data_IF_589199455827
#
_entry.id   IF_589199455827
#
_cell.length_a   1.000
_cell.length_b   1.000
_cell.length_c   1.000
_cell.angle_alpha   90.00
_cell.angle_beta   90.00
_cell.angle_gamma   90.00
#
_symmetry.space_group_name_H-M   'P 1'
#
loop_
_entity.id
_entity.type
_entity.pdbx_description
1 polymer ?
#
# COMPACT_ATOMS: atom_id res chain seq x y z
N UNK A 1 11.10 12.54 -19.44
CA UNK A 1 11.61 11.62 -18.80
C UNK A 1 10.91 10.22 -19.61
N UNK A 2 11.55 9.55 -18.99
CA UNK A 2 10.87 7.75 -19.66
C UNK A 2 9.59 8.14 -19.09
N UNK A 3 9.27 8.23 -17.82
CA UNK A 3 7.72 7.68 -17.45
C UNK A 3 6.72 8.89 -17.63
N UNK A 4 5.26 8.09 -17.77
CA UNK A 4 4.27 9.09 -18.13
C UNK A 4 3.96 10.26 -16.84
N UNK A 5 3.98 9.52 -15.91
CA UNK A 5 3.22 10.43 -14.37
C UNK A 5 4.18 10.16 -13.33
N UNK A 6 4.41 11.43 -12.58
CA UNK A 6 4.89 11.00 -10.89
C UNK A 6 3.57 11.52 -9.97
N UNK A 7 3.87 10.79 -8.91
CA UNK A 7 2.77 10.57 -7.93
C UNK A 7 3.24 10.92 -6.75
N UNK A 8 2.78 11.56 -5.38
CA UNK A 8 3.47 11.68 -4.24
C UNK A 8 1.96 11.30 -3.44
N UNK A 9 1.81 10.24 -2.71
CA UNK A 9 0.84 10.17 -1.77
C UNK A 9 0.86 10.91 -0.51
N UNK A 10 0.17 11.59 -0.20
CA UNK A 10 0.05 12.52 0.57
C UNK A 10 -1.28 11.76 1.71
N UNK A 11 -1.20 11.95 3.01
CA UNK A 11 -2.41 11.60 3.91
C UNK A 11 -1.88 12.03 5.70
N UNK A 12 -2.69 11.85 6.11
CA UNK A 12 -2.69 12.96 7.19
C UNK A 12 -1.92 12.51 8.58
N UNK A 13 -0.97 11.55 8.38
CA UNK A 13 -0.21 11.14 8.82
C UNK A 13 1.22 11.44 8.09
N UNK A 14 1.23 11.57 7.31
CA UNK A 14 2.77 12.03 5.83
C UNK A 14 2.49 11.36 5.01
N UNK A 15 3.42 11.44 4.21
CA UNK A 15 3.60 10.86 2.69
C UNK A 15 3.96 9.39 2.72
N UNK A 16 3.24 8.81 1.85
CA UNK A 16 3.58 7.12 2.03
C UNK A 16 4.43 7.02 0.93
N UNK A 17 5.22 6.21 0.34
CA UNK A 17 6.15 5.97 -0.24
C UNK A 17 5.73 5.24 -1.70
N UNK A 18 4.52 4.58 -1.63
CA UNK A 18 3.70 3.71 -2.50
C UNK A 18 2.21 3.79 -1.50
N UNK A 19 1.00 3.72 -2.33
CA UNK A 19 -0.13 4.10 -2.28
C UNK A 19 -0.79 2.61 -3.13
N UNK A 20 -1.30 1.54 -2.92
CA UNK A 20 -1.57 0.23 -4.10
C UNK A 20 -3.12 1.39 -4.60
N UNK A 21 -4.14 0.74 -3.46
CA UNK A 21 -5.42 1.85 -4.39
C UNK A 21 -5.11 3.52 -4.46
N UNK A 22 -4.48 3.95 -4.06
CA UNK A 22 -4.16 5.60 -3.99
C UNK A 22 -3.48 5.40 -5.87
N UNK A 23 -3.00 4.46 -6.25
CA UNK A 23 -2.61 4.74 -7.49
C UNK A 23 -3.87 4.01 -8.41
N UNK A 24 -4.00 2.92 -7.84
CA UNK A 24 -5.34 2.80 -8.87
C UNK A 24 -6.77 3.89 -9.20
N UNK A 25 -6.82 4.55 -8.11
CA UNK A 25 -7.94 5.68 -8.44
C UNK A 25 -7.18 6.87 -8.98
N UNK A 26 -5.79 7.00 -9.18
CA UNK A 26 -5.28 8.57 -9.57
C UNK A 26 -5.18 7.65 -11.17
N UNK A 27 -4.81 6.56 -11.70
CA UNK A 27 -4.92 6.44 -13.32
C UNK A 27 -6.65 5.93 -13.31
N UNK A 28 -7.03 5.45 -12.72
CA UNK A 28 -8.27 5.74 -13.11
C UNK A 28 -8.90 7.26 -13.27
N UNK A 29 -8.43 8.21 -12.64
CA UNK A 29 -9.40 9.54 -12.75
C UNK A 29 -8.36 10.07 -13.88
N UNK A 30 -7.08 9.75 -14.46
CA UNK A 30 -6.46 10.63 -15.14
C UNK A 30 -6.37 10.10 -16.76
N UNK A 31 -6.71 8.83 -16.63
CA UNK A 31 -7.05 8.67 -18.05
C UNK A 31 -8.84 8.73 -18.20
N UNK A 32 -9.24 8.36 -17.45
CA UNK A 32 -11.16 8.63 -17.68
C UNK A 32 -10.78 10.16 -17.83
N UNK A 33 -10.59 11.39 -17.46
CA UNK A 33 -10.12 13.07 -17.47
C UNK A 33 -9.53 13.19 -18.90
N UNK A 34 -8.50 12.16 -19.59
CA UNK A 34 -7.60 12.89 -20.14
C UNK A 34 -6.39 13.62 -19.66
N UNK A 35 -6.03 13.78 -18.59
CA UNK A 35 -5.25 14.52 -18.02
C UNK A 35 -3.88 14.05 -18.07
N UNK A 36 -3.69 12.67 -18.70
CA UNK A 36 -2.31 11.83 -19.28
C UNK A 36 -2.69 11.81 -20.90
N UNK A 37 -1.47 11.35 -21.51
CA UNK A 37 -1.37 10.69 -22.89
C UNK A 37 0.06 9.81 -22.42
N UNK A 38 -0.50 8.71 -21.92
CA UNK A 38 0.37 7.49 -21.96
C UNK A 38 1.16 7.24 -23.22
N UNK A 39 2.99 6.77 -23.35
CA UNK A 39 3.32 6.53 -24.39
C UNK A 39 2.81 5.59 -25.42
N UNK A 40 2.58 4.27 -24.30
CA UNK A 40 2.13 3.19 -24.65
C UNK A 40 0.66 3.23 -24.15
N UNK A 41 -0.48 2.87 -25.40
CA UNK A 41 -1.72 2.47 -24.89
C UNK A 41 -1.90 1.34 -23.98
N UNK A 42 -2.75 1.62 -23.18
CA UNK A 42 -2.90 0.69 -22.16
C UNK A 42 -1.87 0.31 -20.97
N UNK A 43 -0.43 1.25 -21.27
CA UNK A 43 0.32 0.81 -20.02
C UNK A 43 1.07 2.28 -19.62
N UNK A 44 0.77 2.60 -18.08
CA UNK A 44 1.17 3.78 -17.76
C UNK A 44 2.61 3.43 -16.78
N UNK A 45 3.74 3.99 -16.93
CA UNK A 45 5.02 4.16 -16.03
C UNK A 45 4.50 5.43 -15.05
N UNK A 46 4.43 5.16 -14.16
CA UNK A 46 4.53 5.89 -12.90
C UNK A 46 5.34 5.66 -11.91
N UNK A 47 6.31 7.14 -11.28
CA UNK A 47 6.95 7.43 -10.92
C UNK A 47 6.68 7.44 -9.29
N UNK A 48 6.94 7.02 -8.10
CA UNK A 48 6.37 6.93 -7.08
C UNK A 48 7.84 7.48 -6.03
N UNK A 49 7.68 7.88 -4.87
CA UNK A 49 9.09 7.56 -3.93
C UNK A 49 9.68 6.67 -3.46
N UNK A 50 8.57 5.42 -4.22
CA UNK A 50 9.06 4.08 -3.39
C UNK A 50 9.91 3.58 -4.96
N UNK A 51 10.17 4.43 -5.92
CA UNK A 51 10.40 3.78 -7.46
C UNK A 51 9.54 3.85 -8.41
N UNK A 52 9.63 2.91 -9.85
CA UNK A 52 9.05 2.98 -10.93
C UNK A 52 7.85 2.04 -10.30
N UNK A 53 6.13 2.44 -10.86
CA UNK A 53 5.46 1.16 -10.44
C UNK A 53 4.79 0.60 -11.78
N UNK A 54 5.05 0.05 -12.43
CA UNK A 54 4.57 -0.60 -14.14
C UNK A 54 2.83 -0.73 -13.65
N UNK A 55 1.95 -0.21 -14.58
CA UNK A 55 0.52 0.21 -14.52
C UNK A 55 0.04 -0.88 -15.58
N UNK A 56 -0.75 -1.57 -15.76
CA UNK A 56 -1.58 -2.15 -16.81
C UNK A 56 -2.90 -1.43 -16.63
N UNK A 57 -4.03 -0.91 -17.67
CA UNK A 57 -5.34 -0.52 -17.65
C UNK A 57 -5.59 -1.20 -18.49
N UNK A 58 -6.97 -1.42 -18.54
CA UNK A 58 -8.17 -1.65 -19.97
C UNK A 58 -9.30 -0.70 -19.53
N UNK A 59 -10.02 0.04 -21.01
CA UNK A 59 -11.22 0.84 -21.20
C UNK A 59 -12.27 -0.01 -21.55
N UNK A 60 -13.84 0.14 -21.17
CA UNK A 60 -14.85 -0.17 -22.05
C UNK A 60 -15.10 1.36 -22.93
N UNK A 61 -14.33 1.33 -24.08
CA UNK A 61 -15.07 2.22 -24.72
C UNK A 61 -16.71 1.99 -25.74
N UNK A 62 -17.51 0.85 -25.25
CA UNK A 62 -18.84 0.39 -25.63
C UNK A 62 -19.68 1.60 -24.37
N UNK A 63 -19.33 2.60 -23.43
CA UNK A 63 -19.90 3.26 -22.68
C UNK A 63 -19.78 4.46 -23.11
N UNK A 64 -19.98 5.16 -24.63
CA UNK A 64 -20.12 6.19 -24.91
C UNK A 64 -21.16 7.18 -23.73
N UNK A 65 -20.67 8.27 -23.15
CA UNK A 65 -22.00 8.94 -22.95
C UNK A 65 -22.87 9.83 -24.05
N UNK A 66 -23.64 9.83 -23.86
CA UNK A 66 -24.98 10.74 -25.06
C UNK A 66 -24.45 12.03 -25.07
N UNK A 67 -23.09 12.96 -24.12
CA UNK A 67 -22.86 14.09 -24.43
C UNK A 67 -21.28 13.50 -25.13
N UNK A 68 -21.39 13.76 -26.51
CA UNK A 68 -19.81 14.14 -27.23
C UNK A 68 -18.65 13.72 -26.40
N UNK A 69 -18.69 14.18 -25.26
CA UNK A 69 -17.21 13.95 -24.49
C UNK A 69 -17.14 12.27 -24.42
N UNK A 70 -15.39 11.93 -25.33
CA UNK A 70 -14.87 10.52 -25.91
C UNK A 70 -14.16 10.47 -24.37
N UNK A 71 -15.16 10.39 -23.23
CA UNK A 71 -14.20 9.75 -21.63
C UNK A 71 -14.51 7.98 -22.03
N UNK A 72 -13.04 7.47 -22.16
CA UNK A 72 -12.75 6.26 -22.07
C UNK A 72 -13.29 5.66 -20.43
N UNK A 73 -13.98 4.75 -20.15
CA UNK A 73 -14.03 3.96 -18.75
C UNK A 73 -13.04 3.33 -18.40
N UNK A 74 -12.11 3.26 -17.31
CA UNK A 74 -11.91 2.59 -17.02
C UNK A 74 -12.63 1.40 -16.57
N UNK A 75 -12.01 -0.11 -16.85
CA UNK A 75 -12.57 -0.98 -16.27
C UNK A 75 -11.87 -1.67 -15.21
N UNK A 76 -10.60 -1.94 -15.83
CA UNK A 76 -9.72 -2.33 -14.49
C UNK A 76 -8.13 -2.03 -14.81
N UNK A 77 -7.69 -1.75 -13.50
CA UNK A 77 -6.09 -1.43 -13.50
C UNK A 77 -5.52 -2.60 -12.61
N UNK A 78 -3.87 -2.84 -13.25
CA UNK A 78 -3.33 -3.94 -12.61
C UNK A 78 -2.18 -2.98 -12.29
N UNK A 79 -1.24 -3.48 -11.50
CA UNK A 79 -0.25 -2.91 -11.23
C UNK A 79 1.06 -3.94 -10.52
N UNK A 80 2.24 -3.83 -11.29
CA UNK A 80 3.40 -4.39 -11.25
C UNK A 80 3.83 -3.16 -9.90
N UNK A 81 4.14 -3.48 -8.39
CA UNK A 81 4.33 -2.60 -7.71
C UNK A 81 6.12 -3.00 -7.81
N UNK A 82 7.28 -2.28 -6.62
CA UNK A 82 8.32 -2.36 -6.46
C UNK A 82 8.22 -3.53 -5.94
N UNK A 83 10.37 -3.69 -6.06
CA UNK A 83 10.41 -4.98 -5.20
C UNK A 83 9.74 -5.14 -3.68
N UNK A 84 9.26 -6.26 -3.35
CA UNK A 84 9.38 -7.08 -2.12
C UNK A 84 10.33 -7.72 -1.38
N UNK A 85 10.29 -7.52 -0.17
CA UNK A 85 11.28 -8.72 0.49
C UNK A 85 10.94 -8.96 2.32
N UNK A 86 11.40 -9.54 2.64
CA UNK A 86 11.44 -9.63 4.17
C UNK A 86 12.11 -8.93 4.67
N UNK A 87 12.12 -7.73 5.35
CA UNK A 87 13.06 -7.57 6.51
C UNK A 87 13.81 -8.27 7.69
N UNK A 88 13.16 -8.29 8.51
CA UNK A 88 12.90 -8.88 9.50
C UNK A 88 11.68 -9.62 10.30
N UNK A 89 12.38 -10.90 10.86
CA UNK A 89 11.52 -11.97 11.65
C UNK A 89 11.30 -11.91 13.26
N UNK A 90 10.23 -12.71 13.58
CA UNK A 90 10.24 -12.97 15.41
C UNK A 90 10.95 -11.23 16.20
N UNK A 91 10.32 -9.88 15.69
CA UNK A 91 10.43 -8.95 16.38
C UNK A 91 9.65 -8.87 17.40
N UNK A 92 10.00 -8.90 18.91
CA UNK A 92 9.10 -8.60 19.59
C UNK A 92 8.67 -6.74 19.80
N UNK A 93 7.52 -7.15 20.05
CA UNK A 93 6.62 -5.84 20.38
C UNK A 93 5.47 -5.98 21.36
N UNK A 94 5.41 -4.97 22.09
CA UNK A 94 4.27 -4.84 23.33
C UNK A 94 2.94 -4.15 22.72
N UNK A 95 1.98 -4.61 23.20
CA UNK A 95 0.43 -3.75 23.13
C UNK A 95 -0.37 -4.12 24.57
N UNK A 96 -0.52 -3.45 25.22
CA UNK A 96 -0.97 -3.18 26.02
C UNK A 96 -2.26 -4.06 26.64
N UNK A 97 -3.18 -4.25 25.97
CA UNK A 97 -4.19 -5.35 26.18
C UNK A 97 -3.64 -6.99 25.33
N UNK A 98 -2.73 -6.79 24.22
CA UNK A 98 -2.79 -8.51 23.97
C UNK A 98 -1.33 -8.65 24.80
N UNK A 99 -0.52 -8.05 25.84
CA UNK A 99 0.60 -8.46 26.19
C UNK A 99 2.11 -8.31 24.73
N UNK A 100 3.04 -8.72 24.66
CA UNK A 100 4.19 -9.24 24.07
C UNK A 100 3.81 -9.89 22.78
N UNK A 101 3.98 -9.55 22.18
CA UNK A 101 3.61 -9.93 20.27
C UNK A 101 4.57 -10.56 19.38
N UNK A 102 4.62 -11.28 18.55
CA UNK A 102 6.03 -11.64 17.88
C UNK A 102 5.44 -11.05 16.78
N UNK A 103 5.99 -10.07 15.72
CA UNK A 103 5.34 -9.65 14.81
C UNK A 103 6.96 -9.84 13.48
N UNK A 104 6.26 -9.85 12.39
CA UNK A 104 7.72 -9.95 11.12
C UNK A 104 7.50 -8.36 10.37
N UNK A 105 8.38 -8.04 10.11
CA UNK A 105 8.50 -6.67 8.68
C UNK A 105 8.73 -7.39 7.67
N UNK A 106 7.85 -6.77 6.47
CA UNK A 106 8.21 -7.00 4.86
C UNK A 106 7.99 -5.44 4.32
N UNK A 107 8.87 -4.97 3.52
CA UNK A 107 8.63 -3.81 2.67
C UNK A 107 7.72 -4.41 1.32
N UNK A 108 7.06 -3.87 0.87
CA UNK A 108 6.60 -3.99 -0.13
C UNK A 108 5.91 -2.58 -0.65
N UNK A 109 6.35 -1.25 -0.39
CA UNK A 109 6.70 -0.18 -1.35
C UNK A 109 6.65 0.63 0.47
N UNK A 110 6.07 0.09 1.06
CA UNK A 110 6.39 0.85 2.64
C UNK A 110 7.08 -0.22 3.60
N UNK A 111 7.08 -0.38 5.25
CA UNK A 111 6.89 -1.51 6.04
C UNK A 111 6.53 -1.35 6.08
N UNK A 112 6.23 -2.75 6.93
CA UNK A 112 4.73 -3.31 7.22
C UNK A 112 5.23 -4.49 8.54
N UNK A 113 4.68 -4.16 9.42
CA UNK A 113 4.83 -5.25 10.89
C UNK A 113 3.54 -6.09 10.47
N UNK A 114 3.92 -7.26 10.45
CA UNK A 114 2.68 -8.23 10.23
C UNK A 114 2.74 -9.06 11.26
N UNK A 115 1.12 -8.99 12.11
CA UNK A 115 0.95 -9.91 13.22
C UNK A 115 0.06 -11.45 12.58
N UNK A 116 0.46 -12.10 13.08
CA UNK A 116 0.16 -13.24 12.37
C UNK A 116 -0.49 -13.72 14.00
N UNK A 117 -1.83 -15.09 13.80
CA UNK A 117 -2.25 -15.43 14.78
C UNK A 117 -1.31 -16.51 15.76
N UNK A 118 -1.52 -15.86 16.89
CA UNK A 118 -0.89 -16.23 18.16
C UNK A 118 -1.42 -16.65 19.09
N UNK A 119 -0.68 -17.07 20.57
CA UNK A 119 -0.97 -17.30 21.50
C UNK A 119 -2.17 -16.83 22.50
N UNK A 120 -1.85 -14.99 22.00
CA UNK A 120 -2.40 -13.57 22.88
C UNK A 120 -3.22 -12.93 21.71
N UNK A 121 -2.93 -13.25 19.92
CA UNK A 121 -3.75 -12.95 19.11
C UNK A 121 -4.43 -14.11 18.63
N UNK A 122 -5.83 -14.27 18.54
CA UNK A 122 -6.74 -15.07 17.71
C UNK A 122 -6.62 -15.10 16.59
N UNK A 123 -6.49 -14.21 16.04
CA UNK A 123 -6.61 -13.21 14.14
C UNK A 123 -7.84 -11.96 14.51
N UNK A 124 -7.99 -11.42 13.04
CA UNK A 124 -8.86 -10.37 13.11
C UNK A 124 -10.23 -10.87 12.82
N UNK A 125 -10.77 -11.66 12.88
CA UNK A 125 -12.39 -12.30 13.11
C UNK A 125 -12.36 -11.72 14.47
N UNK A 126 -11.68 -12.51 15.35
CA UNK A 126 -12.28 -12.15 17.29
C UNK A 126 -12.08 -10.58 16.76
N UNK A 127 -11.61 -10.14 16.56
CA UNK A 127 -11.69 -8.15 17.55
C UNK A 127 -12.22 -7.49 17.13
N UNK A 128 -13.40 -6.57 17.16
CA UNK A 128 -13.90 -5.60 17.23
C UNK A 128 -12.86 -4.56 16.38
N UNK A 129 -12.96 -3.40 15.21
CA UNK A 129 -12.45 -3.43 14.21
C UNK A 129 -11.43 -1.72 15.23
N UNK A 130 -12.58 -1.48 15.70
CA UNK A 130 -11.80 -0.03 16.93
C UNK A 130 -10.69 -0.53 17.43
N UNK A 131 -10.78 -1.86 18.45
CA UNK A 131 -9.55 -2.57 18.80
C UNK A 131 -8.58 -2.53 18.49
N UNK A 132 -8.32 -2.98 17.25
CA UNK A 132 -6.96 -3.39 15.80
C UNK A 132 -6.72 -2.06 15.69
N UNK A 133 -7.66 -1.03 14.97
CA UNK A 133 -7.43 -0.11 14.92
C UNK A 133 -6.52 1.00 16.13
N UNK A 134 -6.82 0.65 17.56
CA UNK A 134 -6.03 1.03 18.63
C UNK A 134 -4.41 0.73 18.61
N UNK A 135 -4.71 -1.04 19.22
CA UNK A 135 -3.52 -1.86 19.16
C UNK A 135 -2.56 -1.51 17.57
N UNK A 136 -3.12 -1.08 16.71
CA UNK A 136 -2.27 -1.06 15.49
C UNK A 136 -1.48 0.13 15.74
N UNK A 137 -2.18 1.52 15.94
CA UNK A 137 -1.18 2.61 16.69
C UNK A 137 -0.25 2.60 17.42
N UNK A 138 -0.97 1.90 18.56
CA UNK A 138 0.16 1.34 19.71
C UNK A 138 1.52 0.51 19.16
N UNK A 139 1.03 -0.48 18.47
CA UNK A 139 2.36 -1.16 17.97
C UNK A 139 3.14 -1.00 17.32
N UNK A 140 2.39 0.61 16.42
CA UNK A 140 3.71 0.71 15.41
C UNK A 140 4.34 2.19 15.87
N UNK A 141 4.01 2.36 17.02
CA UNK A 141 4.91 3.76 18.16
C UNK A 141 6.42 2.61 18.44
N UNK A 142 5.51 1.71 19.52
CA UNK A 142 6.77 0.53 20.26
C UNK A 142 7.15 0.05 19.25
N UNK A 143 7.52 -0.44 17.90
CA UNK A 143 7.77 -1.09 17.47
C UNK A 143 8.96 -0.52 16.65
N UNK A 144 8.46 0.76 15.77
CA UNK A 144 9.98 1.89 15.47
C UNK A 144 10.06 2.60 16.49
N UNK A 145 10.00 2.81 17.86
CA UNK A 145 10.98 3.10 19.22
C UNK A 145 11.74 2.46 19.40
N UNK A 146 11.66 0.97 19.00
CA UNK A 146 12.21 -0.33 19.28
C UNK A 146 13.35 -0.40 17.96
N UNK A 147 13.15 -0.60 17.46
CA UNK A 147 13.28 -0.88 15.80
C UNK A 147 13.96 -0.03 14.58
N UNK A 148 14.86 -0.37 14.22
CA UNK A 148 14.98 0.54 13.00
C UNK A 148 14.51 -0.08 11.83
N UNK A 149 13.83 0.21 10.78
CA UNK A 149 13.87 0.26 9.61
C UNK A 149 14.08 0.62 8.23
N UNK A 150 14.91 0.49 7.57
CA UNK A 150 15.75 1.72 6.11
C UNK A 150 15.67 0.73 5.08
N UNK A 151 14.71 1.10 4.01
CA UNK A 151 15.36 0.72 3.23
C UNK A 151 16.56 0.44 2.53
N UNK A 152 16.88 -0.97 2.08
CA UNK A 152 18.97 -0.97 1.72
C UNK A 152 19.26 -0.21 0.69
N UNK A 153 18.42 0.06 -0.43
CA UNK A 153 19.06 1.42 -1.57
C UNK A 153 18.57 3.22 -1.34
N UNK A 154 17.41 3.01 -0.34
CA UNK A 154 17.12 4.18 -0.19
C UNK A 154 16.57 4.56 1.25
N UNK A 155 17.80 5.22 1.92
CA UNK A 155 17.80 5.96 2.99
C UNK A 155 16.93 6.45 3.64
N UNK A 156 16.15 7.07 2.43
CA UNK A 156 14.53 8.14 2.55
C UNK A 156 13.39 7.33 2.95
N UNK A 157 13.24 6.37 2.78
CA UNK A 157 12.31 5.01 2.62
C UNK A 157 12.52 4.37 4.32
N UNK A 158 12.10 4.90 5.79
CA UNK A 158 12.14 4.45 6.56
C UNK A 158 11.19 4.45 7.51
N UNK A 159 10.73 3.38 8.23
CA UNK A 159 10.07 3.68 9.39
C UNK A 159 9.16 2.78 9.07
N UNK A 160 8.44 1.65 10.04
CA UNK A 160 7.03 1.05 9.81
C UNK A 160 6.12 1.71 9.73
N UNK A 161 5.30 1.81 8.69
CA UNK A 161 4.29 2.51 8.59
C UNK A 161 2.97 1.81 8.84
N UNK A 162 2.50 0.79 8.53
CA UNK A 162 1.45 0.32 8.75
C UNK A 162 1.75 -1.25 9.75
N UNK A 163 0.88 -1.66 10.67
CA UNK A 163 0.60 -3.02 10.67
C UNK A 163 -0.65 -3.96 10.16
N UNK A 164 -0.59 -4.87 9.80
CA UNK A 164 -1.09 -6.08 9.13
C UNK A 164 -1.57 -7.12 10.16
N UNK A 165 -2.63 -7.28 10.57
CA UNK A 165 -3.32 -7.90 11.14
C UNK A 165 -3.95 -9.10 10.30
N UNK A 166 -3.58 -10.86 10.25
CA UNK A 166 -3.55 -11.73 10.14
C UNK A 166 -5.00 -12.37 10.63
N UNK A 167 -5.93 -13.22 10.24
CA UNK A 167 -6.66 -14.01 10.33
C UNK A 167 -6.60 -15.70 9.95
N UNK A 168 -7.34 -16.63 10.31
CA UNK A 168 -7.51 -17.39 9.43
C UNK A 168 -7.57 -17.45 8.02
N UNK A 169 -7.21 -18.59 7.37
CA UNK A 169 -7.53 -18.60 5.68
C UNK A 169 -9.00 -18.96 5.58
N UNK A 170 -9.87 -18.21 5.00
CA UNK A 170 -11.23 -18.70 4.79
C UNK A 170 -11.01 -19.33 3.54
N UNK A 171 -11.46 -21.03 3.09
CA UNK A 171 -12.37 -21.74 2.17
C UNK A 171 -13.00 -20.63 1.42
#
# INVERSE_FOLDING_TARGET
TANDVAVLFIETSGCLPMCGHGTIGTITIVIEEGLIKPKVEGVVRMETPAGLVMIEYKTDNSRQSKDNSKSAKVESVRLTNVASFLHSTDLLSFCSELGELIVDVSYGGNFYAIVDVQKNFKGLEYYPADKLIAWARELRRNINEKYEFVHPEDATIKGCSHILWTGAVLD
#
